data_IF_843298887446
#
_entry.id   IF_843298887446
#
_cell.length_a   1.000
_cell.length_b   1.000
_cell.length_c   1.000
_cell.angle_alpha   90.00
_cell.angle_beta   90.00
_cell.angle_gamma   90.00
#
_symmetry.space_group_name_H-M   'P 1'
#
loop_
_entity.id
_entity.type
_entity.pdbx_description
1 polymer ?
#
# COMPACT_ATOMS: atom_id res chain seq x y z
N UNK A 1 -4.01 15.08 18.54
CA UNK A 1 -4.42 13.69 19.32
C UNK A 1 -5.53 12.77 18.20
N UNK A 2 -5.48 11.75 18.04
CA UNK A 2 -6.10 10.69 17.39
C UNK A 2 -7.66 11.29 17.21
N UNK A 3 -7.94 11.25 18.53
CA UNK A 3 -9.72 12.14 18.29
C UNK A 3 -9.66 12.83 16.89
N UNK A 4 -8.96 13.83 16.91
CA UNK A 4 -8.72 14.76 15.84
C UNK A 4 -8.96 14.46 14.34
N UNK A 5 -7.98 13.24 14.31
CA UNK A 5 -7.85 12.39 13.22
C UNK A 5 -9.18 11.58 12.54
N UNK A 6 -9.86 11.37 13.53
CA UNK A 6 -10.69 10.56 13.47
C UNK A 6 -12.27 11.70 12.48
N UNK A 7 -12.32 12.40 13.59
CA UNK A 7 -13.27 13.86 13.27
C UNK A 7 -12.37 14.50 12.02
N UNK A 8 -11.32 14.46 11.23
CA UNK A 8 -10.58 15.02 9.95
C UNK A 8 -11.52 14.10 9.33
N UNK A 9 -11.00 12.65 9.27
CA UNK A 9 -11.17 11.64 8.30
C UNK A 9 -13.33 11.77 8.04
N UNK A 10 -13.90 12.04 9.23
CA UNK A 10 -15.24 11.70 8.94
C UNK A 10 -15.62 12.63 8.04
N UNK A 11 -14.62 14.13 7.97
CA UNK A 11 -15.51 15.45 7.55
C UNK A 11 -15.14 15.17 6.06
N UNK A 12 -13.71 14.53 5.87
CA UNK A 12 -13.30 14.70 4.22
C UNK A 12 -13.68 13.55 3.93
N UNK A 13 -14.53 12.41 4.46
CA UNK A 13 -15.25 10.84 3.85
C UNK A 13 -16.49 12.11 3.07
N UNK A 14 -17.27 13.26 3.77
CA UNK A 14 -18.43 13.43 3.72
C UNK A 14 -18.24 14.63 2.32
N UNK A 15 -17.09 15.24 2.36
CA UNK A 15 -16.93 15.96 1.41
C UNK A 15 -16.67 15.53 0.16
N UNK A 16 -15.58 14.41 0.37
CA UNK A 16 -15.08 13.65 -1.06
C UNK A 16 -16.30 12.76 -1.73
N UNK A 17 -17.47 12.26 -1.04
CA UNK A 17 -18.45 11.44 -1.57
C UNK A 17 -19.55 12.66 -2.16
N UNK A 18 -19.61 13.81 -1.54
CA UNK A 18 -20.01 14.87 -2.25
C UNK A 18 -19.66 15.47 -3.32
N UNK A 19 -18.43 15.21 -3.52
CA UNK A 19 -17.59 15.53 -5.09
C UNK A 19 -17.68 14.27 -5.43
N UNK A 20 -18.26 12.77 -5.52
CA UNK A 20 -17.92 11.98 -5.80
C UNK A 20 -16.75 11.16 -5.92
N UNK A 21 -15.61 11.06 -5.53
CA UNK A 21 -15.14 10.45 -5.39
C UNK A 21 -14.91 9.21 -4.99
N UNK A 22 -13.94 8.31 -5.70
CA UNK A 22 -14.32 6.36 -6.00
C UNK A 22 -13.96 6.22 -4.54
N UNK A 23 -13.09 6.15 -3.90
CA UNK A 23 -12.38 6.18 -2.48
C UNK A 23 -11.64 7.16 -1.67
N UNK A 24 -11.18 7.16 -0.27
CA UNK A 24 -10.46 7.10 0.21
C UNK A 24 -9.14 6.90 0.60
N UNK A 25 -8.50 6.64 0.79
CA UNK A 25 -7.32 6.30 1.22
C UNK A 25 -6.70 6.80 2.54
N UNK A 26 -6.44 5.40 3.59
CA UNK A 26 -5.82 6.09 4.55
C UNK A 26 -4.57 5.15 5.41
N UNK A 27 -3.78 5.87 5.81
CA UNK A 27 -2.75 5.23 6.62
C UNK A 27 -3.12 4.15 7.64
N UNK A 28 -3.28 3.29 7.51
CA UNK A 28 -4.06 1.95 8.39
C UNK A 28 -3.16 0.54 8.46
N UNK A 29 -3.16 0.16 9.15
CA UNK A 29 -2.92 0.12 10.87
C UNK A 29 -1.44 1.17 10.51
N UNK A 30 -1.43 2.15 11.54
CA UNK A 30 0.02 3.24 11.70
C UNK A 30 0.24 2.86 13.37
N UNK A 31 1.73 2.29 13.71
CA UNK A 31 2.27 1.93 14.67
C UNK A 31 3.64 2.76 14.76
N UNK A 32 3.72 3.43 15.51
CA UNK A 32 5.10 4.45 15.74
C UNK A 32 6.17 3.58 15.67
N UNK A 33 6.19 2.71 17.13
CA UNK A 33 6.84 1.69 17.75
C UNK A 33 6.14 0.61 17.82
N UNK A 34 6.71 -0.20 18.31
CA UNK A 34 6.00 -1.80 19.22
C UNK A 34 5.46 -1.39 20.50
N UNK A 35 4.38 -1.78 20.79
CA UNK A 35 3.39 -1.54 21.83
C UNK A 35 2.86 -2.93 22.43
N UNK A 36 2.97 -2.16 24.11
CA UNK A 36 2.90 -3.78 24.58
C UNK A 36 1.42 -4.07 25.16
N UNK A 37 0.20 -3.25 23.40
CA UNK A 37 -1.12 -3.40 24.20
C UNK A 37 -1.02 -4.82 22.86
N UNK A 38 -2.64 -5.39 23.11
CA UNK A 38 -2.83 -6.32 22.25
C UNK A 38 -3.31 -5.41 20.79
N UNK A 39 -2.78 -6.09 19.77
CA UNK A 39 -2.80 -5.10 18.66
C UNK A 39 -3.60 -5.54 17.78
N UNK A 40 -4.42 -6.71 17.85
CA UNK A 40 -5.69 -7.12 17.17
C UNK A 40 -6.57 -6.39 17.73
N UNK A 41 -6.67 -6.09 18.74
CA UNK A 41 -7.85 -5.37 19.34
C UNK A 41 -7.82 -3.59 18.79
N UNK A 42 -6.57 -3.19 18.99
CA UNK A 42 -6.27 -1.81 18.42
C UNK A 42 -6.64 -1.77 17.21
N UNK A 43 -6.46 -2.61 15.84
CA UNK A 43 -6.76 -2.76 14.67
C UNK A 43 -8.31 -3.19 14.22
N UNK A 44 -8.82 -3.52 15.40
CA UNK A 44 -10.57 -4.10 15.03
C UNK A 44 -11.13 -2.74 15.17
N UNK A 45 -10.42 -2.48 16.16
CA UNK A 45 -11.55 -1.11 16.96
C UNK A 45 -11.60 -0.14 15.37
N UNK A 46 -9.85 0.19 14.88
CA UNK A 46 -9.36 0.60 14.03
C UNK A 46 -10.53 0.54 12.29
N UNK A 47 -10.81 -0.54 12.62
CA UNK A 47 -11.53 -1.02 11.20
C UNK A 47 -13.07 -0.97 12.14
N UNK A 48 -13.61 -0.76 13.10
CA UNK A 48 -15.03 -0.97 13.28
C UNK A 48 -15.25 0.79 12.90
N UNK A 49 -14.36 1.86 13.08
CA UNK A 49 -14.37 2.79 12.48
C UNK A 49 -14.48 3.42 11.16
N UNK A 50 -14.09 2.86 10.62
CA UNK A 50 -13.38 2.90 9.23
C UNK A 50 -14.71 2.50 8.22
N UNK A 51 -15.02 1.21 8.95
CA UNK A 51 -16.07 1.05 8.44
C UNK A 51 -17.49 1.81 8.52
N UNK A 52 -17.52 2.30 9.37
CA UNK A 52 -18.77 3.33 9.90
C UNK A 52 -18.44 4.08 9.14
N UNK A 53 -17.70 5.15 8.68
CA UNK A 53 -17.16 5.67 7.90
C UNK A 53 -17.91 5.51 6.28
N UNK A 54 -16.91 4.63 6.07
CA UNK A 54 -17.51 3.70 4.68
C UNK A 54 -18.98 3.77 4.22
N UNK A 55 -19.43 3.17 5.21
CA UNK A 55 -21.04 2.83 5.10
C UNK A 55 -21.88 4.14 4.89
N UNK A 56 -21.18 4.89 5.91
CA UNK A 56 -22.44 6.19 6.15
C UNK A 56 -22.10 7.17 5.35
N UNK A 57 -20.89 7.19 4.55
CA UNK A 57 -21.03 8.24 3.21
C UNK A 57 -20.82 7.57 2.17
N UNK A 58 -20.91 6.21 2.33
CA UNK A 58 -21.36 5.58 0.97
C UNK A 58 -19.91 5.38 0.20
N UNK A 59 -18.63 5.68 0.29
CA UNK A 59 -17.25 6.00 -0.06
C UNK A 59 -16.36 4.58 0.80
N UNK A 60 -15.72 4.13 -0.30
CA UNK A 60 -15.26 3.36 -0.53
C UNK A 60 -13.86 3.85 0.17
N UNK A 61 -13.09 2.94 1.66
CA UNK A 61 -12.10 3.11 2.61
C UNK A 61 -10.93 2.48 1.89
N UNK A 62 -9.60 2.14 1.55
CA UNK A 62 -8.73 1.59 1.12
C UNK A 62 -7.56 2.07 2.54
N UNK A 63 -7.00 0.82 3.13
CA UNK A 63 -5.73 0.83 3.87
C UNK A 63 -4.62 0.80 3.46
N UNK A 64 -3.56 1.41 3.88
CA UNK A 64 -2.24 1.98 3.13
C UNK A 64 -1.49 1.43 4.97
N UNK A 65 -0.62 0.24 4.90
CA UNK A 65 -0.41 0.21 6.11
C UNK A 65 1.19 0.90 5.97
N UNK A 66 1.77 1.62 6.71
CA UNK A 66 2.88 2.03 6.06
C UNK A 66 4.31 2.00 7.61
N UNK A 67 5.32 2.49 7.17
CA UNK A 67 6.42 2.30 8.25
C UNK A 67 6.38 3.04 9.17
N UNK A 68 6.32 2.75 10.71
CA UNK A 68 6.83 3.74 11.75
C UNK A 68 8.08 4.41 11.59
N UNK A 69 8.29 4.62 12.87
CA UNK A 69 9.39 5.83 13.05
C UNK A 69 10.71 4.65 13.09
N UNK A 70 11.66 5.69 12.25
CA UNK A 70 12.73 4.98 11.77
C UNK A 70 12.94 3.95 10.69
N UNK A 71 11.74 3.83 10.18
CA UNK A 71 11.75 2.94 8.77
C UNK A 71 11.08 1.80 9.93
N UNK A 72 10.30 1.93 10.91
CA UNK A 72 9.98 0.37 11.94
C UNK A 72 8.79 -0.06 11.14
N UNK A 73 9.05 -1.75 10.71
CA UNK A 73 8.18 -2.62 9.74
C UNK A 73 7.12 -3.27 10.84
N UNK A 74 6.99 -2.40 11.97
CA UNK A 74 6.18 -3.28 12.86
C UNK A 74 4.12 -3.16 12.75
N UNK A 75 3.99 -2.20 12.19
CA UNK A 75 2.38 -2.12 12.06
C UNK A 75 2.53 -3.13 10.78
N UNK A 76 3.22 -3.27 9.92
CA UNK A 76 2.85 -3.94 8.71
C UNK A 76 2.91 -5.47 9.20
N UNK A 77 4.05 -5.72 9.75
CA UNK A 77 3.94 -7.31 11.04
C UNK A 77 2.94 -7.66 11.74
N UNK A 78 2.28 -6.52 12.36
CA UNK A 78 0.91 -6.94 12.95
C UNK A 78 -0.42 -6.83 12.35
N UNK A 79 -0.02 -6.16 11.29
CA UNK A 79 -1.36 -6.51 10.09
C UNK A 79 -1.24 -8.34 9.30
N UNK A 80 0.41 -8.32 9.64
CA UNK A 80 0.16 -9.60 8.65
C UNK A 80 -0.14 -10.66 9.96
N UNK A 81 -0.17 -10.28 11.36
CA UNK A 81 -0.88 -11.63 12.42
C UNK A 81 -1.67 -11.39 12.23
N UNK A 82 -2.34 -10.42 12.30
CA UNK A 82 -3.91 -10.19 12.18
C UNK A 82 -4.72 -11.25 11.19
N UNK A 83 -5.94 -11.60 12.32
CA UNK A 83 -7.19 -12.38 11.55
C UNK A 83 -7.42 -12.00 10.20
N UNK A 84 -7.31 -13.09 8.98
CA UNK A 84 -8.58 -12.24 7.76
C UNK A 84 -9.75 -12.47 8.39
N UNK A 85 -10.28 -13.73 9.04
CA UNK A 85 -11.53 -13.53 8.62
C UNK A 85 -12.38 -12.48 9.63
N UNK A 86 -11.45 -12.02 10.66
CA UNK A 86 -11.96 -10.47 11.75
C UNK A 86 -11.84 -9.00 10.30
N UNK A 87 -10.76 -8.75 9.50
CA UNK A 87 -10.69 -8.36 8.48
C UNK A 87 -11.82 -8.00 7.41
N UNK A 88 -12.17 -9.71 6.77
CA UNK A 88 -13.31 -9.88 6.16
C UNK A 88 -14.55 -8.91 6.52
N UNK A 89 -14.76 -8.78 8.26
CA UNK A 89 -16.02 -8.66 8.37
C UNK A 89 -16.10 -6.85 8.15
N UNK A 90 -15.15 -6.31 8.01
CA UNK A 90 -15.11 -4.78 7.75
C UNK A 90 -15.26 -4.25 6.26
N UNK A 91 -15.23 -5.42 4.84
CA UNK A 91 -15.08 -5.05 3.85
C UNK A 91 -14.59 -3.77 3.65
N UNK A 92 -13.19 -3.24 4.33
CA UNK A 92 -11.75 -2.46 3.26
C UNK A 92 -11.40 -3.28 2.32
N UNK A 93 -10.78 -2.22 1.36
CA UNK A 93 -9.53 -2.24 0.71
C UNK A 93 -8.44 -2.36 1.67
N UNK A 94 -7.25 -2.54 0.75
CA UNK A 94 -5.80 -2.54 1.08
C UNK A 94 -4.88 -1.79 -0.07
N UNK A 95 -4.00 -1.05 0.33
CA UNK A 95 -3.13 -0.67 -0.65
C UNK A 95 -1.68 -1.42 -0.44
N UNK A 96 -1.09 -1.72 -0.92
CA UNK A 96 0.00 -1.83 -0.75
C UNK A 96 1.17 -1.04 -1.49
N UNK A 97 2.02 0.16 -0.83
CA UNK A 97 2.88 0.23 -0.79
C UNK A 97 4.53 -0.52 -0.96
N UNK A 98 5.20 -0.54 -2.29
CA UNK A 98 6.01 -1.88 -2.46
C UNK A 98 7.30 -0.98 -1.72
N UNK A 99 7.48 0.19 -1.54
CA UNK A 99 8.93 0.64 -1.20
C UNK A 99 8.70 0.10 0.39
N UNK A 100 7.54 0.41 0.91
CA UNK A 100 7.75 0.06 2.89
C UNK A 100 7.28 -1.80 2.92
N UNK A 101 6.78 -2.26 2.32
CA UNK A 101 6.86 -3.64 2.41
C UNK A 101 7.76 -4.09 2.12
N UNK A 102 9.22 -3.81 1.13
CA UNK A 102 10.29 -3.96 0.92
C UNK A 102 11.38 -3.94 1.93
N UNK A 103 10.80 -2.51 2.77
CA UNK A 103 12.02 -1.96 3.53
C UNK A 103 11.56 -3.15 5.12
N UNK A 104 10.20 -3.41 4.74
CA UNK A 104 9.49 -4.21 6.32
C UNK A 104 9.65 -5.09 6.62
N UNK A 105 9.46 -5.73 5.40
CA UNK A 105 9.51 -7.85 5.09
C UNK A 105 11.04 -8.21 4.62
N UNK A 106 11.74 -7.47 3.88
CA UNK A 106 12.64 -8.17 3.04
C UNK A 106 12.05 -9.32 2.10
N UNK A 107 13.02 -10.19 2.13
CA UNK A 107 12.59 -11.24 1.14
C UNK A 107 11.36 -11.80 1.29
N UNK A 108 10.45 -11.18 2.32
CA UNK A 108 8.87 -12.48 2.62
C UNK A 108 7.87 -11.69 2.21
N UNK A 109 8.13 -10.54 1.36
CA UNK A 109 7.15 -9.14 0.91
C UNK A 109 6.08 -10.29 0.15
N UNK A 110 6.25 -11.49 -0.53
CA UNK A 110 5.01 -12.58 -1.81
C UNK A 110 4.24 -13.21 -0.43
N UNK A 111 5.37 -13.48 0.91
CA UNK A 111 4.00 -14.31 1.68
C UNK A 111 3.54 -13.10 2.24
N UNK A 112 3.56 -12.30 2.36
CA UNK A 112 2.40 -11.13 2.63
C UNK A 112 1.32 -10.59 1.61
N UNK A 113 1.65 -10.39 0.27
CA UNK A 113 1.19 -10.37 -0.58
C UNK A 113 0.13 -11.77 -0.78
N UNK A 114 0.85 -12.89 -0.84
CA UNK A 114 -0.51 -14.20 -0.80
C UNK A 114 -1.74 -14.23 0.22
N UNK A 115 -0.82 -13.35 1.47
CA UNK A 115 -1.70 -13.73 2.77
C UNK A 115 -3.33 -12.81 2.02
N UNK A 116 -2.56 -11.58 1.73
CA UNK A 116 -3.46 -10.13 1.65
C UNK A 116 -4.57 -10.38 0.44
N UNK A 117 -3.93 -11.18 -1.05
CA UNK A 117 -4.17 -11.17 -2.34
C UNK A 117 -6.03 -10.43 -2.29
N UNK A 118 -6.81 -11.20 -1.70
CA UNK A 118 -8.40 -10.63 -1.07
C UNK A 118 -8.72 -9.40 -1.49
N UNK A 119 -7.79 -8.48 -0.47
CA UNK A 119 -8.14 -7.56 0.06
C UNK A 119 -7.38 -6.44 -0.56
N UNK A 120 -6.41 -6.69 -1.40
CA UNK A 120 -5.44 -5.95 -1.89
C UNK A 120 -6.38 -5.43 -3.18
N UNK A 121 -6.40 -3.93 -3.35
CA UNK A 121 -6.75 -3.59 -4.36
C UNK A 121 -6.23 -2.22 -5.12
N UNK A 122 -5.01 -2.22 -4.30
CA UNK A 122 -4.45 -0.56 -4.99
C UNK A 122 -3.06 -1.01 -4.35
N UNK A 123 -2.49 -0.56 -5.45
CA UNK A 123 -0.83 -0.55 -5.14
C UNK A 123 0.28 0.84 -5.44
N UNK A 124 0.41 1.26 -4.63
CA UNK A 124 1.50 2.68 -4.77
C UNK A 124 3.07 2.23 -4.82
N UNK A 125 3.37 2.43 -6.48
CA UNK A 125 4.41 1.97 -7.31
C UNK A 125 5.61 2.52 -7.73
N UNK A 126 6.44 2.44 -6.14
CA UNK A 126 7.79 3.00 -7.15
C UNK A 126 9.07 2.04 -6.43
N UNK A 127 10.36 2.30 -6.83
CA UNK A 127 11.76 1.45 -6.60
C UNK A 127 11.66 2.49 -4.86
N UNK A 128 12.75 2.03 -4.50
CA UNK A 128 13.78 2.88 -3.22
C UNK A 128 14.99 3.07 -3.41
N UNK A 129 14.97 4.44 -3.47
CA UNK A 129 16.79 4.93 -3.21
C UNK A 129 17.15 5.65 -1.97
N UNK A 130 18.03 5.19 -1.09
CA UNK A 130 18.82 5.53 -0.01
C UNK A 130 19.73 6.68 0.09
N UNK A 131 19.65 7.42 0.48
CA UNK A 131 20.61 8.60 0.80
C UNK A 131 20.85 8.20 2.11
N UNK A 132 22.01 9.20 2.52
CA UNK A 132 22.75 9.30 3.76
C UNK A 132 21.52 9.30 5.03
N UNK A 133 20.42 9.93 4.93
CA UNK A 133 19.69 10.03 6.34
C UNK A 133 17.90 9.38 5.84
N UNK A 134 17.77 9.46 4.59
CA UNK A 134 16.48 9.20 4.34
C UNK A 134 16.19 8.51 3.07
N UNK A 135 15.09 7.75 2.78
CA UNK A 135 15.06 7.33 1.45
C UNK A 135 13.75 7.85 0.53
N UNK A 136 14.26 7.71 -0.62
CA UNK A 136 13.37 8.47 -1.68
C UNK A 136 12.62 7.40 -2.55
N UNK A 137 11.63 8.13 -2.92
CA UNK A 137 10.69 7.08 -4.06
C UNK A 137 11.39 7.44 -5.28
N UNK A 138 11.99 6.26 -6.10
CA UNK A 138 12.12 6.72 -7.72
C UNK A 138 11.05 5.75 -8.12
N UNK A 139 10.79 6.55 -10.00
CA UNK A 139 9.86 5.83 -10.98
C UNK A 139 10.46 4.41 -10.83
N UNK A 140 9.53 3.14 -10.93
CA UNK A 140 10.24 2.13 -10.70
C UNK A 140 10.31 1.99 -12.95
N UNK A 141 11.41 1.41 -12.75
CA UNK A 141 11.98 1.12 -14.14
C UNK A 141 12.61 -0.09 -14.62
N UNK A 142 12.57 -0.80 -15.79
CA UNK A 142 13.73 -2.30 -16.32
C UNK A 142 14.78 -1.92 -16.17
N UNK A 143 15.39 -0.81 -16.81
CA UNK A 143 16.81 -0.75 -16.56
C UNK A 143 18.02 -1.36 -14.57
N UNK A 144 16.43 -1.15 -13.75
CA UNK A 144 16.92 -1.35 -12.65
C UNK A 144 16.63 -2.61 -11.96
N UNK A 145 16.20 -3.51 -13.18
CA UNK A 145 16.27 -5.15 -12.61
C UNK A 145 17.74 -5.89 -13.11
N UNK A 146 18.66 -5.01 -13.69
CA UNK A 146 20.05 -5.17 -14.09
C UNK A 146 20.90 -4.59 -12.78
N UNK A 147 20.57 -3.29 -12.28
CA UNK A 147 21.28 -2.98 -11.57
C UNK A 147 21.19 -3.25 -9.66
N UNK A 148 22.72 -3.82 -9.46
CA UNK A 148 22.91 -4.29 -7.90
C UNK A 148 22.11 -3.23 -6.66
N UNK A 149 22.02 -1.64 -6.63
CA UNK A 149 21.85 -0.75 -6.23
C UNK A 149 20.51 -0.46 -6.28
N UNK A 150 19.78 -1.12 -6.65
CA UNK A 150 18.28 -1.15 -7.18
C UNK A 150 17.67 -2.59 -6.60
N UNK A 151 16.45 -2.50 -6.18
CA UNK A 151 15.57 -3.19 -5.68
C UNK A 151 14.66 -3.68 -7.11
N UNK A 152 14.63 -5.49 -6.81
CA UNK A 152 14.33 -6.19 -8.45
C UNK A 152 12.68 -6.10 -7.93
N UNK A 153 11.85 -5.75 -8.58
CA UNK A 153 10.75 -5.16 -8.32
C UNK A 153 9.79 -6.07 -9.56
N UNK A 154 10.01 -6.21 -10.48
CA UNK A 154 9.59 -7.00 -11.69
C UNK A 154 8.66 -8.39 -10.90
N UNK A 155 9.00 -9.58 -10.10
CA UNK A 155 8.29 -10.30 -9.56
C UNK A 155 7.11 -10.07 -8.51
N UNK A 156 7.17 -9.07 -7.36
CA UNK A 156 6.54 -8.25 -6.73
C UNK A 156 4.68 -8.05 -7.56
N UNK A 157 5.63 -6.86 -8.81
CA UNK A 157 4.46 -6.66 -9.75
C UNK A 157 3.89 -7.67 -10.39
N UNK A 158 4.71 -8.48 -10.53
CA UNK A 158 3.38 -10.06 -11.41
C UNK A 158 3.04 -10.68 -10.02
N UNK A 159 3.66 -10.71 -9.12
CA UNK A 159 2.42 -11.32 -8.24
C UNK A 159 1.16 -10.53 -7.31
N UNK A 160 1.55 -8.68 -7.97
CA UNK A 160 0.44 -8.17 -7.42
C UNK A 160 -1.00 -7.80 -8.14
N UNK A 161 -0.25 -8.12 -9.40
CA UNK A 161 -0.52 -8.04 -11.11
C UNK A 161 -2.09 -9.37 -11.03
N UNK A 162 -1.40 -10.56 -10.13
CA UNK A 162 -2.31 -11.52 -10.09
C UNK A 162 -3.57 -11.53 -9.05
N UNK A 163 -3.63 -10.26 -8.03
CA UNK A 163 -4.62 -9.86 -7.53
C UNK A 163 -5.92 -9.71 -8.03
N UNK A 164 -6.94 -9.55 -7.54
CA UNK A 164 -7.98 -9.86 -8.38
C UNK A 164 -8.32 -8.18 -8.54
N UNK A 165 -8.67 -7.33 -9.54
CA UNK A 165 -9.20 -5.73 -9.82
C UNK A 165 -8.00 -4.97 -8.80
N UNK A 166 -6.94 -4.77 -9.08
CA UNK A 166 -5.88 -3.89 -8.83
C UNK A 166 -5.13 -2.73 -9.51
N UNK A 167 -5.71 -1.65 -8.82
CA UNK A 167 -4.84 -0.37 -9.31
C UNK A 167 -3.77 -0.03 -9.05
N UNK A 168 -2.82 0.14 -9.80
CA UNK A 168 -1.20 0.61 -9.84
C UNK A 168 -1.46 1.74 -10.10
N UNK A 169 -1.24 2.85 -8.81
CA UNK A 169 -0.55 4.40 -8.75
C UNK A 169 0.69 4.18 -8.45
N UNK A 170 1.58 4.96 -9.58
CA UNK A 170 2.92 5.43 -9.83
C UNK A 170 3.24 6.13 -8.78
N UNK A 171 4.09 6.57 -7.97
CA UNK A 171 4.68 7.56 -6.85
C UNK A 171 6.44 7.40 -7.38
N UNK A 172 6.55 8.91 -6.77
CA UNK A 172 7.94 9.44 -6.67
C UNK A 172 8.23 10.51 -5.84
N UNK A 173 9.03 10.75 -5.40
CA UNK A 173 9.44 12.16 -4.72
C UNK A 173 9.50 13.01 -5.82
N UNK A 174 9.62 14.42 -5.16
CA UNK A 174 10.01 15.44 -6.53
C UNK A 174 11.58 15.29 -6.41
N UNK A 175 12.39 15.29 -5.66
CA UNK A 175 13.61 15.12 -5.55
C UNK A 175 14.61 14.74 -6.54
N UNK A 176 13.72 13.20 -7.14
CA UNK A 176 14.23 12.59 -8.09
C UNK A 176 14.41 12.74 -9.28
N UNK A 177 13.35 14.43 -9.22
CA UNK A 177 13.74 14.70 -11.09
C UNK A 177 13.80 13.81 -12.18
N UNK A 178 12.53 13.00 -12.16
CA UNK A 178 13.19 11.74 -13.40
C UNK A 178 12.47 12.43 -14.55
N UNK A 179 13.22 12.40 -15.53
CA UNK A 179 12.56 12.47 -17.22
C UNK A 179 11.40 12.14 -17.83
N UNK A 180 10.72 12.77 -18.37
CA UNK A 180 9.11 12.18 -18.76
C UNK A 180 9.24 10.76 -19.30
N UNK A 181 10.67 10.89 -20.33
CA UNK A 181 10.66 9.60 -21.07
C UNK A 181 10.94 8.56 -20.21
N UNK A 182 11.97 8.59 -18.61
CA UNK A 182 12.54 7.60 -18.06
C UNK A 182 11.17 6.93 -17.25
N UNK A 183 9.77 8.06 -16.81
CA UNK A 183 8.99 7.57 -15.79
C UNK A 183 7.53 6.95 -17.15
N UNK A 184 7.53 7.11 -18.24
CA UNK A 184 6.95 6.59 -19.47
C UNK A 184 7.66 5.32 -20.08
N UNK A 185 8.44 4.96 -20.06
CA UNK A 185 9.40 3.69 -20.00
C UNK A 185 8.99 2.75 -19.37
N UNK A 186 9.27 3.46 -17.60
CA UNK A 186 8.46 2.77 -16.44
C UNK A 186 6.93 2.11 -16.47
N UNK A 187 6.05 3.45 -16.92
CA UNK A 187 4.68 3.02 -17.33
C UNK A 187 4.67 1.84 -18.05
N UNK A 188 5.45 1.90 -19.23
CA UNK A 188 4.88 0.46 -20.59
C UNK A 188 5.77 -0.61 -19.88
N UNK A 189 6.76 -0.56 -19.53
CA UNK A 189 7.19 -1.67 -18.91
C UNK A 189 6.20 -2.76 -17.54
N UNK A 190 5.82 -1.50 -17.07
CA UNK A 190 5.35 -2.13 -15.91
C UNK A 190 3.66 -2.74 -16.75
N UNK A 191 3.16 -2.08 -17.53
CA UNK A 191 1.67 -2.40 -18.34
C UNK A 191 2.11 -3.92 -18.96
N UNK A 192 3.49 -4.33 -19.71
CA UNK A 192 3.69 -5.44 -20.40
C UNK A 192 3.79 -6.59 -19.54
N UNK A 193 4.40 -6.00 -18.09
CA UNK A 193 3.69 -7.29 -17.10
C UNK A 193 2.53 -7.57 -16.19
N UNK A 194 2.10 -6.59 -16.42
CA UNK A 194 0.44 -6.82 -16.02
C UNK A 194 -0.18 -7.50 -17.28
N UNK A 195 -0.07 -7.36 -18.41
CA UNK A 195 -0.86 -7.57 -19.58
C UNK A 195 0.22 -9.33 -19.57
N UNK A 196 1.06 -9.90 -19.37
CA UNK A 196 1.78 -11.30 -19.71
C UNK A 196 1.17 -11.46 -18.74
N UNK A 197 0.75 -11.40 -17.36
CA UNK A 197 0.16 -12.13 -16.40
C UNK A 197 -1.03 -12.92 -16.52
N UNK A 198 -1.96 -11.74 -17.05
CA UNK A 198 -2.93 -12.36 -17.39
C UNK A 198 -3.12 -12.98 -18.32
N UNK A 199 -2.56 -13.44 -19.89
CA UNK A 199 -1.87 -14.41 -20.62
C UNK A 199 -1.88 -15.96 -20.54
N UNK A 200 -1.02 -15.72 -18.83
CA UNK A 200 -0.74 -16.89 -18.74
C UNK A 200 -1.33 -17.49 -17.47
N UNK A 201 -2.57 -17.78 -17.66
CA UNK A 201 -4.30 -18.26 -16.88
C UNK A 201 -4.98 -18.58 -17.73
N UNK A 202 -5.05 -18.23 -19.21
CA UNK A 202 -5.85 -18.68 -20.00
C UNK A 202 -5.46 -20.44 -20.90
#
# INVERSE_FOLDING_TARGET
EPSDAWDMLEKEAENMAGLGAKYILVHFPYFKEEVDFNTDEIIEEGLKKLSYIQDKYSIKLICEPKLGLNRSGVGIEYLNKFPLDIWEKYNLGLCIDIGDYIIATEDKILNYIEKWKKFICEVHLHNVFYSENEYIWTPVHPSQEQEDSSYKVKHIIEALANCNDVTFIFEHTPETNPSKEFVSEGIEWVAKIIDNTHYSHE
#
